data_IF_460976497717
#
_entry.id   IF_460976497717
#
_cell.length_a   1.000
_cell.length_b   1.000
_cell.length_c   1.000
_cell.angle_alpha   90.00
_cell.angle_beta   90.00
_cell.angle_gamma   90.00
#
_symmetry.space_group_name_H-M   'P 1'
#
loop_
_entity.id
_entity.type
_entity.pdbx_description
1 polymer ?
#
# COMPACT_ATOMS: atom_id res chain seq x y z
N UNK A 1 -1.51 -2.31 2.47
CA UNK A 1 -2.77 -2.09 2.18
C UNK A 1 -3.41 -2.88 0.80
N UNK A 2 -2.81 -3.00 0.11
CA UNK A 2 -2.93 -4.38 -1.57
C UNK A 2 -1.94 -5.12 -1.84
N UNK A 3 -2.10 -6.29 -2.47
CA UNK A 3 -0.53 -6.64 -3.19
C UNK A 3 -1.43 -7.54 -4.18
N UNK A 4 -1.07 -7.76 -4.95
CA UNK A 4 -0.95 -8.48 -6.17
C UNK A 4 0.30 -8.63 -7.48
N UNK A 5 1.31 -7.73 -7.44
CA UNK A 5 2.41 -7.49 -8.36
C UNK A 5 2.65 -8.77 -7.82
N UNK A 6 3.01 -9.29 -9.55
CA UNK A 6 3.62 -10.98 -9.43
C UNK A 6 5.42 -10.70 -8.75
N UNK A 7 5.90 -10.03 -9.53
CA UNK A 7 7.18 -9.71 -9.09
C UNK A 7 7.71 -9.69 -7.81
N UNK A 8 6.92 -8.85 -6.88
CA UNK A 8 6.85 -8.31 -5.36
C UNK A 8 6.50 -9.75 -4.79
N UNK A 9 5.89 -10.41 -5.32
CA UNK A 9 5.00 -11.60 -4.51
C UNK A 9 5.98 -12.84 -4.68
N UNK A 10 6.93 -12.84 -5.82
CA UNK A 10 7.99 -13.79 -5.55
C UNK A 10 9.25 -13.08 -5.00
N UNK A 11 9.32 -12.15 -5.02
CA UNK A 11 10.36 -11.67 -4.07
C UNK A 11 9.92 -11.70 -2.38
N UNK A 12 8.96 -11.93 -2.21
CA UNK A 12 8.32 -11.97 -0.65
C UNK A 12 8.73 -13.45 -0.49
N UNK A 13 8.29 -14.18 -1.24
CA UNK A 13 8.16 -15.90 -1.45
C UNK A 13 10.28 -16.15 -1.15
N UNK A 14 11.14 -15.39 -1.92
CA UNK A 14 12.49 -15.61 -1.89
C UNK A 14 12.61 -15.04 -0.63
N UNK A 15 12.68 -14.15 0.21
CA UNK A 15 12.41 -13.50 0.99
C UNK A 15 12.20 -14.64 2.42
N UNK A 16 10.72 -15.20 2.67
CA UNK A 16 10.71 -15.91 3.59
C UNK A 16 11.22 -16.91 3.42
N UNK A 17 12.03 -17.88 2.13
CA UNK A 17 12.53 -19.13 2.17
C UNK A 17 13.76 -18.92 2.53
N UNK A 18 14.46 -17.73 2.69
CA UNK A 18 15.96 -17.43 3.22
C UNK A 18 15.46 -17.08 5.24
N UNK A 19 14.31 -17.34 5.30
CA UNK A 19 14.29 -17.24 6.76
C UNK A 19 13.72 -16.22 6.96
N UNK A 20 13.91 -14.92 6.34
CA UNK A 20 13.37 -13.62 6.82
C UNK A 20 12.27 -13.56 7.13
N UNK A 21 11.76 -13.00 8.14
CA UNK A 21 10.02 -12.85 9.15
C UNK A 21 9.61 -11.44 8.31
N UNK A 22 8.08 -11.81 7.70
CA UNK A 22 7.73 -10.74 6.96
C UNK A 22 6.20 -10.80 7.30
N UNK A 23 5.89 -9.63 8.30
CA UNK A 23 4.66 -9.15 8.36
C UNK A 23 4.35 -8.16 7.81
N UNK A 24 2.78 -8.40 7.45
CA UNK A 24 1.86 -7.84 6.12
C UNK A 24 0.78 -7.47 6.85
N UNK A 25 -0.08 -6.19 7.03
CA UNK A 25 -1.53 -5.81 6.82
C UNK A 25 -1.81 -5.44 5.86
N UNK A 26 -2.85 -6.14 5.34
CA UNK A 26 -3.80 -6.08 3.63
C UNK A 26 -5.00 -6.25 4.24
N UNK A 27 -5.34 -5.04 3.61
CA UNK A 27 -7.40 -5.26 3.77
C UNK A 27 -7.75 -5.21 2.84
N UNK A 28 -7.25 -5.10 1.43
CA UNK A 28 -7.83 -5.06 0.10
C UNK A 28 -7.40 -6.66 -0.61
N UNK A 29 -7.10 -6.25 -1.61
CA UNK A 29 -7.14 -7.08 -2.82
C UNK A 29 -5.23 -7.96 -2.11
N UNK A 30 -5.41 -9.25 -2.06
CA UNK A 30 -4.37 -10.32 -1.46
C UNK A 30 -3.93 -11.17 -1.82
N UNK A 31 -2.70 -11.66 -3.03
CA UNK A 31 -2.86 -12.45 -3.97
C UNK A 31 -1.71 -13.26 -3.58
N UNK A 32 -1.04 -13.13 -2.32
CA UNK A 32 -0.33 -14.28 -1.99
C UNK A 32 -0.81 -14.63 -0.44
N UNK A 33 -0.43 -16.36 -0.32
CA UNK A 33 -0.90 -16.97 0.83
C UNK A 33 0.25 -16.76 1.95
N UNK A 34 -0.15 -16.44 3.20
CA UNK A 34 0.02 -16.51 4.50
C UNK A 34 1.08 -18.24 4.66
N UNK A 35 2.31 -18.49 5.32
CA UNK A 35 2.35 -19.20 5.98
C UNK A 35 2.51 -20.57 5.51
N UNK A 36 2.52 -21.08 4.01
CA UNK A 36 2.77 -21.77 3.23
C UNK A 36 3.74 -22.33 3.74
N UNK A 37 4.27 -24.07 3.65
CA UNK A 37 5.76 -24.85 3.70
C UNK A 37 6.39 -24.61 2.74
N UNK A 38 7.40 -24.68 2.54
CA UNK A 38 8.91 -23.99 1.56
C UNK A 38 7.99 -23.12 0.43
N UNK A 39 7.50 -21.98 1.09
CA UNK A 39 6.91 -20.89 0.25
C UNK A 39 6.84 -19.82 0.89
N UNK A 40 6.34 -19.55 1.79
CA UNK A 40 6.11 -18.20 2.57
C UNK A 40 5.62 -18.55 3.68
N UNK A 41 5.90 -19.63 4.52
CA UNK A 41 5.82 -20.26 6.08
C UNK A 41 6.61 -19.49 7.05
N UNK A 42 7.24 -18.16 6.50
CA UNK A 42 7.69 -16.76 7.27
C UNK A 42 7.12 -15.61 6.79
N UNK A 43 6.13 -15.88 6.15
CA UNK A 43 5.46 -14.55 5.39
C UNK A 43 3.80 -14.40 6.75
N UNK A 44 3.65 -14.11 7.46
CA UNK A 44 2.24 -13.37 8.06
C UNK A 44 1.32 -12.49 7.37
N UNK A 45 0.11 -12.54 7.47
CA UNK A 45 -0.61 -11.67 6.81
C UNK A 45 -2.10 -11.29 7.69
N UNK A 46 -2.16 -9.91 7.93
CA UNK A 46 -2.87 -9.66 9.09
C UNK A 46 -4.17 -9.06 7.64
N UNK A 47 -5.66 -8.73 8.30
CA UNK A 47 -6.43 -8.06 7.79
C UNK A 47 -6.84 -7.08 8.49
N UNK A 48 -6.76 -5.40 9.03
CA UNK A 48 -7.20 -4.96 9.47
C UNK A 48 -8.49 -4.17 8.70
N UNK A 49 -9.87 -4.22 9.12
CA UNK A 49 -10.90 -3.50 8.91
C UNK A 49 -11.73 -3.13 9.78
N UNK A 50 -12.33 -1.90 10.26
CA UNK A 50 -12.38 -1.30 11.55
C UNK A 50 -13.31 0.25 11.46
N UNK A 51 -13.69 0.87 12.04
CA UNK A 51 -14.28 2.64 11.90
C UNK A 51 -13.68 3.21 10.63
N UNK A 52 -12.15 3.09 10.89
CA UNK A 52 -11.58 3.69 9.98
C UNK A 52 -11.01 2.66 8.52
N UNK A 53 -10.42 3.90 7.42
CA UNK A 53 -10.31 3.20 6.11
C UNK A 53 -8.54 3.40 6.19
N UNK A 54 -8.34 1.91 7.00
CA UNK A 54 -6.15 1.84 6.73
C UNK A 54 -6.13 2.08 5.45
N UNK A 55 -5.07 3.12 4.95
CA UNK A 55 -5.16 3.48 3.81
C UNK A 55 -3.45 3.81 3.53
N UNK A 56 -2.87 3.70 4.83
CA UNK A 56 -1.14 4.12 4.82
C UNK A 56 -0.41 2.96 3.98
N UNK A 57 1.02 3.75 3.95
CA UNK A 57 1.43 2.72 3.31
C UNK A 57 2.54 2.73 3.87
N UNK A 58 3.39 2.46 4.43
CA UNK A 58 4.49 2.20 5.77
C UNK A 58 4.72 1.09 5.57
N UNK A 59 6.43 0.86 4.82
CA UNK A 59 7.46 -0.35 4.22
C UNK A 59 8.47 -0.17 5.61
N UNK A 60 8.64 -0.99 6.55
CA UNK A 60 9.92 -1.20 7.41
C UNK A 60 10.73 -2.58 6.68
N UNK A 61 11.89 -2.25 6.94
CA UNK A 61 12.95 -3.01 6.92
C UNK A 61 14.31 -3.18 8.08
N UNK A 62 14.07 -4.18 8.34
CA UNK A 62 15.21 -4.21 9.78
C UNK A 62 16.44 -5.71 9.36
N UNK A 63 17.83 -5.09 9.52
CA UNK A 63 18.79 -5.58 8.74
C UNK A 63 19.49 -6.69 9.80
N UNK A 64 18.63 -6.25 10.98
CA UNK A 64 19.68 -7.11 12.29
C UNK A 64 20.15 -5.70 13.41
N UNK A 65 20.65 -4.94 12.67
CA UNK A 65 21.07 -3.87 13.20
C UNK A 65 19.93 -1.97 13.08
N UNK A 66 19.85 -1.79 12.14
CA UNK A 66 19.22 -0.97 11.89
C UNK A 66 17.78 -0.65 11.14
N UNK A 67 16.76 -0.21 11.46
CA UNK A 67 15.40 0.00 10.94
C UNK A 67 14.96 0.79 9.77
N UNK A 68 15.07 0.46 8.82
CA UNK A 68 14.30 1.53 7.30
C UNK A 68 13.43 1.68 7.21
N UNK A 69 12.41 3.02 7.36
CA UNK A 69 11.31 3.21 6.87
C UNK A 69 10.97 3.74 5.76
N UNK A 70 9.77 3.45 5.37
CA UNK A 70 9.29 4.51 3.72
C UNK A 70 7.96 4.48 3.64
N UNK A 71 7.60 5.43 3.40
CA UNK A 71 6.17 5.96 3.35
C UNK A 71 6.22 6.58 1.94
N UNK A 72 4.67 6.14 1.37
CA UNK A 72 4.66 5.78 0.01
C UNK A 72 2.80 6.33 -0.79
N UNK A 73 2.63 6.25 -1.61
CA UNK A 73 1.17 6.47 -2.40
C UNK A 73 0.95 5.38 -3.34
N UNK A 74 2.10 4.52 -3.35
CA UNK A 74 1.85 2.82 -4.14
C UNK A 74 1.51 2.20 -3.54
N UNK A 75 0.40 1.15 -3.83
CA UNK A 75 0.34 -0.15 -3.56
C UNK A 75 0.90 -1.11 -3.76
N UNK A 76 1.60 -2.23 -3.59
CA UNK A 76 2.32 -3.81 -4.44
C UNK A 76 1.46 -4.28 -4.96
N UNK A 77 0.72 -3.48 -6.34
CA UNK A 77 -0.21 -3.95 -7.50
C UNK A 77 0.18 -3.81 -8.74
N UNK A 78 0.20 -4.48 -9.59
CA UNK A 78 0.95 -4.21 -10.87
C UNK A 78 0.55 -3.03 -11.36
N UNK A 79 -0.67 -2.34 -11.65
CA UNK A 79 -0.76 -0.77 -11.97
C UNK A 79 0.03 0.25 -11.31
N UNK A 80 0.37 0.10 -9.80
CA UNK A 80 1.25 0.99 -9.48
C UNK A 80 2.67 0.82 -9.95
N UNK A 81 3.03 -0.11 -10.05
CA UNK A 81 4.87 -0.77 -10.42
C UNK A 81 4.82 -0.52 -11.97
N UNK A 82 3.88 -0.82 -12.75
CA UNK A 82 4.15 -0.43 -14.28
C UNK A 82 3.49 0.43 -14.76
N UNK A 83 2.61 1.06 -14.55
CA UNK A 83 1.14 1.94 -15.02
C UNK A 83 1.47 3.57 -14.51
N UNK A 84 2.05 3.24 -12.85
CA UNK A 84 1.69 4.50 -12.52
C UNK A 84 3.34 5.41 -12.06
N UNK A 85 3.12 6.28 -11.89
CA UNK A 85 4.49 7.02 -10.72
C UNK A 85 4.38 7.46 -9.85
N UNK A 86 4.43 6.63 -8.51
CA UNK A 86 4.63 6.46 -7.31
C UNK A 86 5.72 7.17 -6.59
N UNK A 87 5.36 7.92 -5.34
CA UNK A 87 6.68 8.48 -4.35
C UNK A 87 6.41 7.53 -3.37
N UNK A 88 8.15 7.37 -3.00
CA UNK A 88 8.33 6.40 -1.92
C UNK A 88 9.34 7.52 -1.10
N UNK A 89 9.01 8.25 0.40
CA UNK A 89 10.13 8.89 0.64
C UNK A 89 10.68 7.79 1.90
N UNK A 90 12.29 7.71 2.15
CA UNK A 90 12.67 7.58 3.38
C UNK A 90 12.58 8.02 4.24
N UNK A 91 11.82 7.63 5.77
CA UNK A 91 12.05 8.35 6.84
C UNK A 91 13.31 8.84 7.46
N UNK A 92 13.87 9.67 7.93
CA UNK A 92 15.29 9.92 8.57
C UNK A 92 15.07 10.29 9.96
N UNK A 93 14.35 11.21 10.02
CA UNK A 93 13.67 11.59 11.35
C UNK A 93 13.89 10.50 12.32
N UNK A 94 14.73 10.52 13.55
CA UNK A 94 14.72 9.37 14.36
C UNK A 94 12.90 9.26 15.29
N UNK A 95 12.29 10.28 15.48
CA UNK A 95 11.47 10.16 16.10
C UNK A 95 10.12 9.69 15.67
N UNK A 96 10.23 10.31 14.11
CA UNK A 96 9.13 9.68 13.30
C UNK A 96 9.25 8.38 13.01
N UNK A 97 10.95 7.67 12.56
CA UNK A 97 10.58 6.45 12.66
C UNK A 97 10.29 5.22 13.77
N UNK A 98 10.48 5.71 14.97
CA UNK A 98 10.05 5.39 16.50
C UNK A 98 8.65 5.71 16.02
N UNK A 99 8.01 6.68 15.78
CA UNK A 99 6.45 7.05 15.75
C UNK A 99 5.54 5.50 14.91
N UNK A 100 6.05 5.95 13.77
CA UNK A 100 5.80 4.62 12.51
C UNK A 100 5.80 3.02 12.87
N UNK A 101 6.70 3.29 14.00
CA UNK A 101 7.02 1.60 14.42
C UNK A 101 6.27 1.47 15.00
N UNK A 102 5.57 2.34 16.48
CA UNK A 102 4.49 2.06 17.14
C UNK A 102 3.43 2.28 16.25
N UNK A 103 2.83 2.51 15.12
CA UNK A 103 1.81 2.52 14.25
C UNK A 103 1.76 1.31 13.80
N UNK A 104 2.97 0.68 13.11
CA UNK A 104 2.78 -0.85 12.55
C UNK A 104 2.61 -1.94 14.09
N UNK A 105 3.39 -1.77 15.15
CA UNK A 105 3.40 -2.73 16.38
C UNK A 105 2.09 -2.56 17.01
N UNK A 106 1.33 -1.28 16.89
CA UNK A 106 0.23 -1.33 17.45
C UNK A 106 -0.96 -2.32 16.28
N UNK A 107 -0.84 -1.89 15.03
CA UNK A 107 -1.93 -2.66 14.12
C UNK A 107 -2.13 -3.81 14.07
N UNK A 108 -0.38 -4.35 14.44
CA UNK A 108 0.41 -5.74 14.35
C UNK A 108 -0.35 -6.93 15.40
N UNK A 109 -0.18 -5.85 16.68
CA UNK A 109 -1.23 -6.53 18.17
C UNK A 109 -2.68 -6.42 18.31
N UNK A 110 -3.36 -5.60 17.34
CA UNK A 110 -4.70 -5.78 17.10
C UNK A 110 -5.38 -7.31 17.50
N UNK A 111 -6.43 -7.26 18.62
CA UNK A 111 -6.96 -8.61 19.06
C UNK A 111 -8.17 -8.19 18.54
N UNK A 112 -8.93 -7.02 18.39
CA UNK A 112 -10.52 -7.01 18.17
C UNK A 112 -10.99 -6.74 17.06
N UNK A 113 -10.20 -6.32 16.22
CA UNK A 113 -10.45 -6.22 14.76
C UNK A 113 -9.82 -6.83 13.69
N UNK A 114 -8.67 -7.24 13.81
CA UNK A 114 -8.06 -7.73 13.30
C UNK A 114 -8.35 -9.40 13.10
N UNK A 115 -7.89 -10.02 11.33
CA UNK A 115 -7.94 -11.15 10.59
C UNK A 115 -6.82 -11.68 10.82
N UNK A 116 -6.54 -12.87 10.25
CA UNK A 116 -5.01 -13.49 9.75
C UNK A 116 -4.99 -14.70 8.87
N UNK A 117 -4.81 -14.33 8.09
CA UNK A 117 -4.50 -15.22 7.08
C UNK A 117 -4.39 -16.80 7.25
N UNK A 118 -4.48 -17.65 6.94
CA UNK A 118 -3.93 -19.25 6.72
C UNK A 118 -3.65 -19.91 5.58
N UNK A 119 -2.78 -20.58 5.53
CA UNK A 119 -2.20 -21.35 4.54
C UNK A 119 -2.80 -22.12 3.52
N UNK A 120 -4.48 -21.94 3.84
CA UNK A 120 -5.34 -22.23 3.03
C UNK A 120 -6.28 -20.87 2.46
N UNK A 121 -5.63 -20.15 2.72
CA UNK A 121 -6.04 -18.63 1.96
C UNK A 121 -7.57 -17.91 3.26
N UNK A 122 -7.74 -19.12 4.01
CA UNK A 122 -8.78 -18.89 4.57
C UNK A 122 -8.61 -17.53 5.67
N UNK A 123 -9.39 -16.79 6.10
CA UNK A 123 -8.99 -15.59 7.35
C UNK A 123 -9.68 -16.32 8.50
N UNK A 124 -8.84 -15.84 9.44
CA UNK A 124 -9.47 -16.09 10.73
C UNK A 124 -9.54 -14.81 11.44
N UNK A 125 -10.95 -14.37 12.60
CA UNK A 125 -10.64 -13.75 13.58
C UNK A 125 -9.59 -13.64 14.26
N UNK A 126 -8.16 -13.01 14.76
CA UNK A 126 -7.95 -13.11 15.98
C UNK A 126 -9.14 -12.87 17.78
N UNK A 127 -8.63 -13.14 18.47
CA UNK A 127 -9.18 -13.11 19.66
C UNK A 127 -8.01 -13.44 20.69
N UNK A 128 -8.51 -11.89 21.83
CA UNK A 128 -7.30 -11.68 23.12
C UNK A 128 -7.35 -13.50 24.09
N UNK A 129 -6.35 -13.62 24.36
CA UNK A 129 -6.51 -14.47 25.41
C UNK A 129 -7.08 -14.39 26.30
N UNK A 130 -7.15 -15.43 27.25
CA UNK A 130 -8.31 -14.80 28.70
C UNK A 130 -7.10 -14.40 29.32
N UNK A 131 -7.11 -12.77 30.26
CA UNK A 131 -6.35 -12.01 31.00
C UNK A 131 -5.29 -10.81 29.78
N UNK A 132 -5.30 -11.54 28.46
CA UNK A 132 -4.79 -10.46 27.65
C UNK A 132 -5.51 -9.11 27.63
N UNK A 133 -4.92 -7.93 27.28
CA UNK A 133 -6.01 -6.64 27.32
C UNK A 133 -5.85 -6.31 25.94
N UNK A 134 -7.73 -6.07 25.92
CA UNK A 134 -7.61 -5.90 24.31
C UNK A 134 -7.13 -4.37 23.53
N UNK A 135 -6.34 -4.94 22.88
CA UNK A 135 -5.64 -3.71 21.52
C UNK A 135 -6.95 -3.43 20.26
N UNK A 136 -7.63 -2.26 20.56
CA UNK A 136 -8.03 -1.78 19.35
C UNK A 136 -7.23 -0.86 18.34
N UNK A 137 -6.32 -1.25 16.92
CA UNK A 137 -5.19 -1.02 16.84
C UNK A 137 -5.89 0.38 15.93
N UNK A 138 -6.98 0.66 15.67
CA UNK A 138 -7.39 2.08 14.89
C UNK A 138 -8.20 3.18 16.17
N UNK A 139 -8.61 2.64 17.33
CA UNK A 139 -9.09 3.27 18.59
C UNK A 139 -7.69 3.74 19.01
N UNK A 140 -7.28 2.92 19.86
CA UNK A 140 -5.93 3.09 20.24
C UNK A 140 -4.49 4.27 19.49
N UNK A 141 -4.24 4.05 18.23
CA UNK A 141 -3.61 4.84 17.33
C UNK A 141 -4.59 6.39 17.73
N UNK A 142 -5.78 6.35 17.43
CA UNK A 142 -6.31 7.77 17.21
C UNK A 142 -6.84 7.73 18.68
N UNK A 143 -6.41 7.39 19.81
CA UNK A 143 -6.23 8.18 21.29
C UNK A 143 -4.52 8.78 21.64
N UNK A 144 -3.59 7.80 21.06
CA UNK A 144 -2.37 8.00 20.85
C UNK A 144 -2.08 9.18 20.26
N UNK A 145 -1.99 9.68 18.67
CA UNK A 145 -2.27 10.95 18.07
C UNK A 145 -3.15 12.18 18.03
N UNK A 146 -4.14 11.64 18.67
CA UNK A 146 -4.75 13.04 19.29
C UNK A 146 -4.21 13.58 20.61
N UNK A 147 -3.43 12.29 22.00
CA UNK A 147 -2.78 13.36 22.81
C UNK A 147 -1.60 13.63 22.71
N UNK A 148 -0.87 13.36 21.44
CA UNK A 148 0.45 13.38 20.78
C UNK A 148 0.07 15.33 20.09
N UNK A 149 -0.90 15.22 19.27
CA UNK A 149 -1.41 16.46 19.15
C UNK A 149 -2.17 17.55 19.85
N UNK A 150 -2.73 17.09 20.96
CA UNK A 150 -2.96 18.39 21.82
C UNK A 150 -2.10 19.01 22.77
N UNK A 151 -0.99 17.82 22.69
CA UNK A 151 0.81 18.18 23.28
C UNK A 151 1.13 19.50 23.25
N UNK A 152 0.94 19.50 21.56
CA UNK A 152 1.54 19.74 20.50
C UNK A 152 0.95 21.14 20.34
N UNK A 153 -0.58 21.37 20.69
CA UNK A 153 -1.47 22.96 20.26
C UNK A 153 -1.10 23.69 21.50
N UNK A 154 -0.90 23.22 22.59
CA UNK A 154 -0.66 23.56 23.77
C UNK A 154 0.94 24.31 23.97
N UNK A 155 1.71 23.72 23.60
CA UNK A 155 3.34 23.81 23.28
C UNK A 155 3.32 25.45 22.29
N UNK A 156 2.52 25.20 21.11
CA UNK A 156 2.71 26.26 20.25
C UNK A 156 1.92 27.55 20.49
N UNK A 157 1.07 27.07 21.22
CA UNK A 157 0.30 28.61 21.62
C UNK A 157 1.19 29.29 23.03
N UNK A 158 2.64 28.93 23.32
CA UNK A 158 3.22 29.22 24.74
C UNK A 158 4.20 29.79 23.69
N UNK A 159 4.64 29.75 22.45
CA UNK A 159 5.26 30.44 21.76
C UNK A 159 5.27 31.69 20.77
N UNK A 160 6.13 32.36 20.97
CA UNK A 160 5.34 34.05 20.88
C UNK A 160 5.49 33.93 18.93
N UNK A 161 4.36 33.98 18.08
CA UNK A 161 4.52 34.10 16.95
C UNK A 161 5.60 35.25 16.47
N UNK A 162 6.31 33.82 15.43
CA UNK A 162 7.30 34.54 14.62
C UNK A 162 6.52 34.92 13.46
N UNK A 163 7.01 36.07 12.75
CA UNK A 163 6.64 36.22 11.74
C UNK A 163 6.65 35.42 10.66
N UNK A 164 5.64 35.19 9.85
CA UNK A 164 5.88 34.62 8.81
C UNK A 164 6.24 35.23 7.87
N UNK A 165 7.34 34.30 7.43
CA UNK A 165 8.49 34.73 5.90
C UNK A 165 7.59 35.10 4.93
N UNK A 166 7.57 36.66 4.56
CA UNK A 166 6.39 36.96 3.68
C UNK A 166 6.92 35.95 2.21
N UNK A 167 6.04 35.62 1.61
CA UNK A 167 5.73 34.40 0.25
C UNK A 167 6.26 35.58 -0.50
N UNK A 168 7.62 35.02 -1.77
CA UNK A 168 8.08 35.70 -2.85
C UNK A 168 7.49 36.43 -3.40
N UNK A 169 6.93 37.39 -3.90
CA UNK A 169 5.80 37.62 -4.57
C UNK A 169 5.76 37.33 -6.11
N UNK A 170 4.45 36.76 -6.43
CA UNK A 170 4.85 36.14 -7.93
C UNK A 170 4.38 37.13 -8.76
N UNK A 171 5.72 37.32 -9.94
CA UNK A 171 5.50 38.40 -10.79
C UNK A 171 4.23 38.28 -11.60
N UNK A 172 3.38 39.63 -11.86
CA UNK A 172 2.47 39.95 -11.89
C UNK A 172 2.34 39.30 -13.66
N UNK A 173 1.87 37.95 -14.04
CA UNK A 173 1.44 37.46 -15.45
C UNK A 173 0.40 38.93 -16.17
N UNK A 174 1.03 39.20 -17.69
CA UNK A 174 0.54 39.64 -18.01
C UNK A 174 -1.26 39.19 -18.49
N UNK A 175 -1.75 40.09 -18.15
CA UNK A 175 -3.57 39.84 -18.44
C UNK A 175 -3.70 39.43 -20.46
N UNK A 176 -3.87 38.55 -20.87
CA UNK A 176 -3.65 38.30 -21.68
C UNK A 176 -4.73 36.68 -21.84
N UNK A 177 -6.03 36.84 -21.19
CA UNK A 177 -7.04 35.97 -21.01
C UNK A 177 -7.63 35.66 -22.17
N UNK A 178 -7.28 34.66 -23.40
CA UNK A 178 -8.01 34.19 -24.46
C UNK A 178 -9.45 33.78 -24.40
N UNK A 179 -10.60 35.01 -25.08
CA UNK A 179 -11.76 34.58 -25.09
C UNK A 179 -11.68 33.25 -25.39
N UNK A 180 -13.27 32.39 -24.51
CA UNK A 180 -14.07 31.43 -24.09
C UNK A 180 -14.45 31.05 -25.74
N UNK A 181 -13.62 30.12 -27.12
CA UNK A 181 -13.99 29.31 -27.73
C UNK A 181 -15.32 28.76 -27.87
N UNK A 182 -16.39 29.47 -28.03
CA UNK A 182 -17.77 28.16 -28.32
C UNK A 182 -17.46 27.45 -29.18
N UNK A 183 -17.55 26.50 -27.99
CA UNK A 183 -17.60 24.91 -29.25
C UNK A 183 -19.21 24.59 -29.06
N UNK A 184 -19.25 24.53 -30.13
CA UNK A 184 -21.15 24.29 -30.37
C UNK A 184 -21.61 22.73 -30.03
N UNK A 185 -22.34 22.80 -28.98
CA UNK A 185 -23.22 21.34 -28.21
C UNK A 185 -23.78 20.85 -29.57
N UNK A 186 -23.31 19.29 -30.00
CA UNK A 186 -23.87 18.21 -30.90
C UNK A 186 -24.55 17.69 -30.39
N UNK A 187 -25.95 17.61 -31.03
CA UNK A 187 -27.04 17.01 -29.92
C UNK A 187 -26.96 15.49 -29.84
N UNK A 188 -26.91 14.56 -28.10
CA UNK A 188 -26.45 13.73 -28.32
C UNK A 188 -27.30 12.58 -29.33
N UNK A 189 -26.33 11.29 -29.69
CA UNK A 189 -26.88 10.20 -31.03
C UNK A 189 -27.75 8.86 -29.52
N UNK A 190 -28.81 8.49 -29.91
CA UNK A 190 -29.76 7.91 -29.24
C UNK A 190 -29.17 6.44 -29.10
N UNK A 191 -29.07 6.12 -27.54
CA UNK A 191 -28.50 4.93 -27.03
C UNK A 191 -29.05 3.59 -27.74
N UNK A 192 -28.65 2.79 -28.38
CA UNK A 192 -28.42 1.76 -28.80
C UNK A 192 -28.81 0.49 -28.00
N UNK A 193 -30.01 0.21 -27.69
CA UNK A 193 -30.36 -0.83 -26.22
C UNK A 193 -29.58 -1.78 -26.95
N UNK A 194 -28.89 -2.52 -25.17
CA UNK A 194 -28.26 -3.75 -25.66
C UNK A 194 -29.54 -5.24 -26.13
N UNK A 195 -28.59 -5.60 -26.95
CA UNK A 195 -28.93 -7.28 -27.52
C UNK A 195 -29.03 -8.53 -26.54
N UNK A 196 -30.34 -8.74 -26.67
CA UNK A 196 -30.27 -9.81 -25.58
C UNK A 196 -29.54 -10.97 -26.23
N UNK A 197 -28.37 -11.51 -25.62
CA UNK A 197 -27.72 -13.07 -25.75
C UNK A 197 -28.18 -14.04 -25.42
N UNK A 198 -28.63 -14.55 -26.22
CA UNK A 198 -28.85 -16.63 -25.78
C UNK A 198 -27.88 -17.28 -25.65
N UNK A 199 -27.69 -18.28 -24.58
CA UNK A 199 -26.52 -18.71 -24.21
C UNK A 199 -26.58 -19.44 -25.65
N UNK A 200 -25.37 -20.06 -25.38
CA UNK A 200 -24.46 -21.21 -25.99
C UNK A 200 -24.35 -22.12 -25.61
N UNK A 201 -24.32 -23.57 -25.78
CA UNK A 201 -23.74 -24.52 -24.75
C UNK A 201 -22.38 -24.65 -24.97
N UNK A 202 -22.29 -25.10 -23.59
CA UNK A 202 -20.30 -24.65 -23.67
C UNK A 202 -19.93 -26.30 -24.28
N UNK A 203 -18.58 -25.88 -24.96
CA UNK A 203 -17.90 -26.72 -25.77
C UNK A 203 -16.67 -27.15 -24.48
N UNK A 204 -16.93 -28.63 -25.61
CA UNK A 204 -16.01 -29.56 -23.96
C UNK A 204 -14.04 -29.29 -23.97
N UNK A 205 -13.86 -29.74 -22.93
CA UNK A 205 -12.36 -29.34 -22.24
C UNK A 205 -11.37 -29.98 -23.67
N UNK A 206 -10.84 -29.45 -24.17
CA UNK A 206 -9.79 -30.06 -25.21
C UNK A 206 -8.06 -29.30 -24.40
N UNK A 207 -7.61 -30.37 -23.74
CA UNK A 207 -6.34 -30.24 -23.23
C UNK A 207 -5.24 -29.00 -23.98
N UNK A 208 -5.04 -28.15 -23.93
CA UNK A 208 -4.08 -27.15 -24.55
C UNK A 208 -2.58 -27.29 -25.00
N UNK A 209 -1.50 -26.93 -25.31
CA UNK A 209 -0.05 -27.71 -25.38
C UNK A 209 0.54 -26.69 -24.57
N UNK A 210 1.55 -27.05 -23.81
CA UNK A 210 2.64 -25.67 -23.04
C UNK A 210 2.89 -24.49 -23.93
N UNK A 211 2.99 -23.56 -23.66
CA UNK A 211 3.15 -22.01 -23.88
C UNK A 211 5.04 -21.66 -24.62
N UNK A 212 4.73 -21.75 -25.99
CA UNK A 212 6.28 -21.16 -26.60
C UNK A 212 6.48 -20.06 -25.60
N UNK A 213 7.98 -19.97 -25.08
CA UNK A 213 8.95 -18.50 -25.11
C UNK A 213 8.03 -17.68 -25.61
N UNK A 214 8.03 -16.62 -25.34
CA UNK A 214 7.43 -15.34 -26.14
C UNK A 214 9.13 -14.18 -25.57
N UNK A 215 9.74 -13.87 -26.78
CA UNK A 215 11.37 -13.31 -27.41
C UNK A 215 10.64 -12.09 -26.09
N UNK A 216 11.19 -11.69 -25.49
CA UNK A 216 11.17 -10.31 -24.72
C UNK A 216 11.93 -8.92 -25.64
N UNK A 217 11.46 -8.59 -26.41
CA UNK A 217 12.16 -7.40 -26.75
C UNK A 217 12.69 -6.10 -25.58
N UNK A 218 13.64 -5.69 -25.63
CA UNK A 218 14.28 -5.38 -24.77
C UNK A 218 13.83 -3.89 -25.16
N UNK A 219 13.28 -3.23 -23.96
CA UNK A 219 12.84 -1.93 -23.75
C UNK A 219 13.90 -1.34 -23.13
N UNK A 220 14.73 -0.65 -23.74
CA UNK A 220 15.47 0.68 -23.03
C UNK A 220 14.69 1.87 -22.40
N UNK A 221 14.46 1.39 -20.91
CA UNK A 221 13.97 2.56 -20.37
C UNK A 221 14.42 2.29 -18.68
N UNK A 222 14.77 3.56 -17.78
CA UNK A 222 15.10 4.23 -16.85
C UNK A 222 15.03 2.88 -15.76
N UNK A 223 15.04 2.39 -14.80
CA UNK A 223 15.52 1.03 -14.13
C UNK A 223 14.41 1.28 -13.05
N UNK A 224 13.49 0.59 -13.45
CA UNK A 224 12.50 0.46 -12.65
C UNK A 224 12.25 0.27 -11.03
N UNK A 225 11.33 1.44 -9.75
CA UNK A 225 11.37 1.00 -8.63
C UNK A 225 11.96 0.21 -8.41
N UNK A 226 11.34 -1.29 -8.50
CA UNK A 226 11.94 -2.76 -8.22
C UNK A 226 13.37 -2.91 -8.51
N UNK A 227 14.12 -2.70 -9.77
CA UNK A 227 15.28 -2.67 -9.80
C UNK A 227 16.30 -1.81 -8.78
N UNK A 228 15.64 -0.46 -8.53
CA UNK A 228 16.05 0.02 -7.11
C UNK A 228 15.84 -0.68 -6.31
N UNK A 229 14.66 -0.86 -5.82
CA UNK A 229 14.99 -1.96 -4.76
C UNK A 229 15.64 -3.03 -4.36
N UNK A 230 15.52 -3.73 -5.51
CA UNK A 230 16.25 -4.72 -5.66
C UNK A 230 17.98 -4.43 -5.23
N UNK A 231 18.72 -3.29 -6.48
CA UNK A 231 19.71 -2.87 -5.91
C UNK A 231 19.85 -2.68 -5.07
N UNK A 232 19.09 -2.03 -4.00
CA UNK A 232 19.34 -1.36 -2.54
C UNK A 232 19.14 -2.59 -1.36
N UNK A 233 18.76 -3.46 -1.73
CA UNK A 233 18.14 -4.67 -1.00
C UNK A 233 20.11 -5.45 -1.08
N UNK A 234 20.68 -5.34 -2.13
CA UNK A 234 21.91 -6.43 -2.16
C UNK A 234 23.08 -5.05 -1.62
N UNK A 235 22.84 -3.94 -1.30
CA UNK A 235 23.83 -3.25 -0.57
C UNK A 235 23.75 -2.85 0.95
#
# INVERSE_FOLDING_TARGET
NSISDRDIILKLEEASCAGVRIDMIVRGICCVRAEVPGKTENLHIRSLVGRYLEHGRIYSFYDGVTTRIYIASGDFLTRNTECRVEVGVRVEDPVLIQKLSDILQLQLRDNVNAREMRADGSYQKVKAAPGEPLVNGQMDMYDLLRDDWLARDTASAAEPEQPEPKAPERPSEPETRPEPVQVAEQPPEPAKQPATLKAAPAPAVQSAPAPHAVDRAERHGHPSLFQRLHDWLRR
#
